data_IF_759841134383
#
_entry.id   IF_759841134383
#
_cell.length_a   1.000
_cell.length_b   1.000
_cell.length_c   1.000
_cell.angle_alpha   90.00
_cell.angle_beta   90.00
_cell.angle_gamma   90.00
#
_symmetry.space_group_name_H-M   'P 1'
#
loop_
_entity.id
_entity.type
_entity.pdbx_description
1 polymer ?
#
# COMPACT_ATOMS: atom_id res chain seq x y z
N UNK A 1 8.88 11.45 20.80
CA UNK A 1 8.45 11.00 19.43
C UNK A 1 6.53 10.80 19.07
N UNK A 2 5.58 10.83 18.30
CA UNK A 2 4.63 10.58 18.07
C UNK A 2 3.94 9.73 16.85
N UNK A 3 2.80 9.33 16.74
CA UNK A 3 2.83 9.07 15.87
C UNK A 3 1.42 9.55 15.06
N UNK A 4 1.21 10.48 13.86
CA UNK A 4 0.14 10.96 13.46
C UNK A 4 -0.86 10.09 12.67
N UNK A 5 -1.95 9.88 13.25
CA UNK A 5 -3.76 9.61 13.08
C UNK A 5 -3.97 10.80 11.90
N UNK A 6 -5.01 10.38 11.40
CA UNK A 6 -6.08 11.05 10.52
C UNK A 6 -6.67 11.60 11.58
N UNK A 7 -6.90 11.75 13.15
CA UNK A 7 -7.61 12.69 13.66
C UNK A 7 -6.57 12.84 14.93
N UNK A 8 -5.53 12.66 14.76
CA UNK A 8 -4.29 13.60 15.12
C UNK A 8 -3.50 13.21 15.89
N UNK A 9 -2.53 13.20 16.52
CA UNK A 9 -1.22 12.65 16.77
C UNK A 9 -1.26 11.86 18.32
N UNK A 10 -1.00 10.71 18.27
CA UNK A 10 -1.18 9.36 19.51
C UNK A 10 0.68 9.44 19.99
N UNK A 11 0.50 8.77 20.85
CA UNK A 11 2.01 8.10 21.26
C UNK A 11 2.66 7.02 21.00
N UNK A 12 3.53 6.70 20.63
CA UNK A 12 4.19 5.65 20.04
C UNK A 12 3.54 4.43 21.00
N UNK A 13 3.18 4.20 21.89
CA UNK A 13 2.70 3.63 23.02
C UNK A 13 1.26 2.98 23.16
N UNK A 14 0.70 4.03 21.86
CA UNK A 14 -1.17 3.70 21.68
C UNK A 14 -1.78 3.10 20.36
N UNK A 15 0.08 2.93 19.52
CA UNK A 15 -0.58 1.86 18.70
C UNK A 15 -0.67 0.50 18.46
N UNK A 16 -0.83 -0.13 19.76
CA UNK A 16 -1.20 -1.63 20.26
C UNK A 16 -1.21 -2.58 19.32
N UNK A 17 -1.98 -3.76 19.12
CA UNK A 17 -1.86 -4.49 18.29
C UNK A 17 -2.05 -3.34 16.63
N UNK A 18 -1.36 -3.33 15.53
CA UNK A 18 -1.43 -2.52 14.40
C UNK A 18 -1.12 -3.33 13.05
N UNK A 19 -2.30 -3.46 11.92
CA UNK A 19 -2.01 -3.93 10.90
C UNK A 19 -1.07 -2.31 10.24
N UNK A 20 -0.38 -3.15 9.74
CA UNK A 20 1.04 -2.75 8.57
C UNK A 20 0.73 -2.06 7.86
N UNK A 21 -0.24 -2.58 7.03
CA UNK A 21 -0.52 -2.19 5.53
C UNK A 21 -1.46 -2.86 5.12
N UNK A 22 -2.69 -1.71 5.11
CA UNK A 22 -4.27 -2.30 4.80
C UNK A 22 -4.61 -0.88 3.54
N UNK A 23 -5.95 -0.99 3.09
CA UNK A 23 -6.48 -0.35 2.19
C UNK A 23 -8.01 -0.38 2.90
N UNK A 24 -8.48 0.54 3.40
CA UNK A 24 -9.95 0.89 4.36
C UNK A 24 -10.96 1.09 2.88
N UNK A 25 -10.16 2.02 2.01
CA UNK A 25 -11.25 2.29 0.67
C UNK A 25 -10.16 2.43 -0.57
N UNK A 26 -10.13 1.67 -1.69
CA UNK A 26 -9.25 1.48 -2.84
C UNK A 26 -10.10 1.30 -4.04
N UNK A 27 -9.40 1.92 -5.14
CA UNK A 27 -9.82 1.27 -6.45
C UNK A 27 -8.39 0.63 -7.50
N UNK A 28 -8.89 -0.26 -7.34
CA UNK A 28 -7.78 -0.96 -8.53
C UNK A 28 -7.97 -0.91 -9.91
N UNK A 29 -9.52 -0.20 -10.19
CA UNK A 29 -10.23 -0.50 -11.52
C UNK A 29 -9.08 0.05 -12.43
N UNK A 30 -7.98 0.88 -12.02
CA UNK A 30 -6.79 1.05 -13.42
C UNK A 30 -5.86 -0.19 -13.94
N UNK A 31 -6.18 -0.95 -12.82
CA UNK A 31 -4.85 -2.19 -13.48
C UNK A 31 -5.86 -3.52 -14.24
N UNK A 32 -6.81 -3.64 -14.32
CA UNK A 32 -8.14 -4.19 -14.78
C UNK A 32 -7.20 -4.19 -16.15
N UNK A 33 -7.73 -5.24 -16.66
CA UNK A 33 -7.40 -6.25 -18.02
C UNK A 33 -8.66 -7.21 -18.18
N UNK A 34 -9.17 -6.55 -19.97
CA UNK A 34 -10.64 -7.45 -20.38
C UNK A 34 -10.08 -9.25 -19.99
N UNK A 35 -11.03 -9.20 -19.34
CA UNK A 35 -11.15 -11.10 -19.41
C UNK A 35 -11.49 -11.85 -20.72
N UNK A 36 -10.87 -13.35 -20.94
CA UNK A 36 -10.94 -13.75 -22.20
C UNK A 36 -12.48 -13.88 -22.35
N UNK A 37 -12.96 -14.13 -23.46
CA UNK A 37 -14.48 -14.33 -23.81
C UNK A 37 -15.41 -14.73 -22.85
N UNK A 38 -14.87 -15.96 -22.71
CA UNK A 38 -15.46 -17.56 -21.72
C UNK A 38 -15.72 -16.89 -20.57
N UNK A 39 -15.34 -15.69 -19.94
CA UNK A 39 -15.98 -14.94 -18.41
C UNK A 39 -16.21 -13.29 -18.58
N UNK A 40 -16.15 -13.38 -19.74
CA UNK A 40 -16.85 -12.05 -19.91
C UNK A 40 -18.06 -11.58 -18.84
N UNK A 41 -18.54 -12.74 -18.31
CA UNK A 41 -19.49 -12.42 -17.41
C UNK A 41 -19.59 -12.23 -16.86
N UNK A 42 -18.39 -12.27 -15.88
CA UNK A 42 -17.60 -11.60 -14.51
C UNK A 42 -17.22 -10.04 -14.31
N UNK A 43 -17.20 -9.14 -15.74
CA UNK A 43 -16.76 -8.14 -15.36
C UNK A 43 -17.90 -7.18 -14.52
N UNK A 44 -18.84 -7.09 -14.43
CA UNK A 44 -19.82 -6.35 -13.80
C UNK A 44 -20.62 -6.93 -12.91
N UNK A 45 -20.13 -8.19 -12.36
CA UNK A 45 -20.41 -9.26 -11.26
C UNK A 45 -20.05 -8.70 -10.00
N UNK A 46 -20.62 -8.67 -9.13
CA UNK A 46 -20.24 -8.29 -7.54
C UNK A 46 -19.79 -9.64 -7.11
N UNK A 47 -18.62 -10.09 -6.13
CA UNK A 47 -18.29 -10.94 -5.57
C UNK A 47 -19.46 -11.45 -4.65
N UNK A 48 -19.62 -13.41 -5.40
CA UNK A 48 -20.50 -13.85 -3.82
C UNK A 48 -20.26 -14.76 -4.19
N UNK A 49 -21.21 -16.05 -3.26
CA UNK A 49 -20.47 -17.34 -3.13
C UNK A 49 -21.07 -17.88 -4.45
N UNK A 50 -21.52 -18.01 -5.05
CA UNK A 50 -21.67 -18.24 -6.71
C UNK A 50 -20.55 -18.17 -7.52
N UNK A 51 -19.61 -17.07 -7.51
CA UNK A 51 -19.06 -16.81 -8.24
C UNK A 51 -17.38 -16.73 -7.98
N UNK A 52 -17.31 -16.57 -6.47
CA UNK A 52 -16.05 -16.86 -5.85
C UNK A 52 -15.28 -18.26 -6.00
N UNK A 53 -15.65 -19.28 -6.76
CA UNK A 53 -14.22 -20.24 -7.14
C UNK A 53 -13.76 -19.49 -8.91
N UNK A 54 -14.70 -19.02 -9.64
CA UNK A 54 -13.77 -18.40 -10.54
C UNK A 54 -12.76 -16.86 -10.02
N UNK A 55 -13.17 -16.13 -9.17
CA UNK A 55 -12.62 -14.95 -8.70
C UNK A 55 -11.90 -15.43 -8.05
N UNK A 56 -11.46 -16.29 -7.50
CA UNK A 56 -10.14 -16.97 -6.38
C UNK A 56 -9.20 -17.36 -7.70
N UNK A 57 -9.72 -17.63 -8.98
CA UNK A 57 -8.75 -17.86 -10.12
C UNK A 57 -8.42 -16.79 -11.03
N UNK A 58 -8.82 -15.34 -11.19
CA UNK A 58 -8.45 -13.93 -11.45
C UNK A 58 -9.29 -13.13 -10.50
N UNK A 59 -8.66 -12.91 -9.35
CA UNK A 59 -9.59 -11.84 -8.85
C UNK A 59 -9.89 -10.30 -9.38
N UNK A 60 -9.05 -10.16 -11.08
CA UNK A 60 -9.51 -8.78 -11.67
C UNK A 60 -10.13 -9.02 -12.90
N UNK A 61 -10.85 -10.13 -13.10
CA UNK A 61 -11.87 -10.38 -13.89
C UNK A 61 -13.36 -9.72 -13.63
N UNK A 62 -13.23 -9.83 -12.26
CA UNK A 62 -14.29 -8.70 -12.04
C UNK A 62 -14.32 -7.06 -11.63
N UNK A 63 -14.66 -5.77 -12.29
CA UNK A 63 -14.55 -4.93 -12.03
C UNK A 63 -14.86 -4.75 -10.57
N UNK A 64 -15.47 -4.82 -10.60
CA UNK A 64 -16.41 -4.57 -9.00
C UNK A 64 -15.62 -5.02 -7.24
N UNK A 65 -14.86 -6.58 -7.90
CA UNK A 65 -13.90 -7.25 -6.94
C UNK A 65 -12.64 -6.26 -6.46
N UNK A 66 -12.28 -5.23 -7.48
CA UNK A 66 -11.44 -3.92 -7.43
C UNK A 66 -11.87 -2.85 -7.03
N UNK A 67 -12.93 -3.06 -6.17
CA UNK A 67 -13.03 -1.67 -6.07
C UNK A 67 -13.81 -1.82 -3.95
N UNK A 68 -13.15 -1.27 -3.62
CA UNK A 68 -13.59 -1.02 -1.98
C UNK A 68 -13.89 0.31 -1.61
N UNK A 69 -15.27 0.42 -1.79
CA UNK A 69 -16.06 1.92 -1.50
C UNK A 69 -16.82 1.91 -0.53
N UNK A 70 -17.61 0.77 -0.16
CA UNK A 70 -18.41 0.58 1.07
C UNK A 70 -18.39 1.04 2.13
N UNK A 71 -18.15 2.37 2.94
CA UNK A 71 -17.58 2.57 4.05
C UNK A 71 -18.76 1.84 5.04
N UNK A 72 -19.91 1.97 5.31
CA UNK A 72 -20.51 0.93 6.24
C UNK A 72 -19.99 -0.75 6.56
N UNK A 73 -19.64 -0.95 5.44
CA UNK A 73 -18.90 -2.60 5.10
C UNK A 73 -17.56 -2.49 6.01
N UNK A 74 -16.97 -1.42 5.59
CA UNK A 74 -15.47 -0.89 5.85
C UNK A 74 -15.80 -1.16 7.74
N UNK A 75 -16.47 -0.09 7.82
CA UNK A 75 -17.07 0.03 9.29
C UNK A 75 -17.03 -1.46 10.39
N UNK A 76 -17.58 -2.06 9.43
CA UNK A 76 -18.26 -3.32 10.21
C UNK A 76 -16.97 -4.13 10.06
N UNK A 77 -16.20 -4.71 9.20
CA UNK A 77 -15.20 -4.94 9.07
C UNK A 77 -13.97 -4.85 10.59
N UNK A 78 -13.80 -3.54 10.73
CA UNK A 78 -12.84 -2.75 11.55
C UNK A 78 -13.17 -3.16 12.69
N UNK A 79 -14.46 -3.17 13.06
CA UNK A 79 -15.19 -3.54 14.44
C UNK A 79 -14.70 -4.83 15.18
N UNK A 80 -14.83 -5.44 13.85
CA UNK A 80 -14.13 -7.12 14.05
C UNK A 80 -12.74 -7.27 14.62
N UNK A 81 -12.25 -6.39 14.11
CA UNK A 81 -10.43 -5.94 14.08
C UNK A 81 -10.24 -5.33 15.51
N UNK A 82 -11.18 -4.58 15.44
CA UNK A 82 -11.18 -3.73 16.96
C UNK A 82 -11.42 -5.28 18.56
N UNK A 83 -12.71 -5.59 17.73
CA UNK A 83 -13.28 -6.65 18.77
C UNK A 83 -12.33 -7.94 18.68
N UNK A 84 -11.40 -8.45 18.31
CA UNK A 84 -10.35 -9.37 17.90
C UNK A 84 -9.20 -8.76 18.85
N UNK A 85 -8.90 -7.33 19.23
CA UNK A 85 -7.64 -6.63 19.97
C UNK A 85 -6.81 -5.65 19.88
N UNK A 86 -7.08 -5.70 18.08
CA UNK A 86 -6.74 -4.85 17.39
C UNK A 86 -7.28 -3.18 17.40
N UNK A 87 -6.38 -1.86 17.78
CA UNK A 87 -5.72 -1.04 17.98
C UNK A 87 -5.86 0.12 16.76
N UNK A 88 -4.50 -0.37 15.90
CA UNK A 88 -4.36 0.77 14.89
C UNK A 88 -3.85 -0.02 13.49
N UNK A 89 -4.05 0.89 12.28
CA UNK A 89 -3.10 0.66 11.26
C UNK A 89 -3.15 1.51 10.15
N UNK A 90 -2.30 1.26 8.91
CA UNK A 90 -1.74 1.75 8.63
C UNK A 90 -2.38 1.64 7.14
N UNK A 91 -3.12 2.87 6.11
CA UNK A 91 -4.16 2.72 5.54
C UNK A 91 -2.95 3.41 3.80
N UNK A 92 -2.11 2.74 3.74
CA UNK A 92 -1.25 2.91 2.00
C UNK A 92 -1.96 3.00 1.06
N UNK A 93 -3.49 3.50 0.90
CA UNK A 93 -4.14 4.13 -0.43
C UNK A 93 -3.69 5.26 -0.91
N UNK A 94 -2.90 5.58 -2.06
CA UNK A 94 -1.91 6.71 -2.52
C UNK A 94 -2.81 7.21 -4.04
N UNK A 95 -1.85 8.48 -4.21
CA UNK A 95 -2.13 8.96 -5.87
C UNK A 95 -2.40 7.86 -6.56
N UNK A 96 -3.57 7.53 -7.51
CA UNK A 96 -2.92 6.43 -8.59
C UNK A 96 -4.12 5.40 -7.78
N UNK A 97 -4.65 4.80 -6.48
CA UNK A 97 -5.65 4.03 -6.20
C UNK A 97 -6.56 4.76 -5.53
N UNK A 98 -6.60 5.88 -5.63
CA UNK A 98 -7.65 6.71 -5.04
C UNK A 98 -7.89 6.80 -3.47
N UNK A 99 -7.19 7.91 -2.99
CA UNK A 99 -7.15 7.86 -1.37
C UNK A 99 -8.40 9.24 -1.18
N UNK A 100 -8.99 9.10 0.00
CA UNK A 100 -9.56 9.88 0.40
C UNK A 100 -9.87 9.52 1.99
N UNK A 101 -8.93 10.84 2.23
CA UNK A 101 -8.34 11.31 3.43
C UNK A 101 -10.14 11.47 4.60
N UNK A 102 -11.25 11.71 4.20
CA UNK A 102 -11.76 13.06 4.94
C UNK A 102 -12.99 11.50 5.16
N UNK A 103 -13.07 10.27 4.55
CA UNK A 103 -13.53 9.15 4.55
C UNK A 103 -12.96 8.39 5.76
N UNK A 104 -11.31 8.32 5.95
CA UNK A 104 -10.81 7.48 6.31
C UNK A 104 -11.10 8.52 8.02
N UNK A 105 -11.22 9.64 8.10
CA UNK A 105 -11.52 10.10 9.54
C UNK A 105 -12.31 9.63 9.86
N UNK A 106 -13.90 9.84 8.81
CA UNK A 106 -15.26 9.46 9.34
C UNK A 106 -15.27 7.17 9.85
N UNK A 107 -14.35 6.90 8.94
CA UNK A 107 -14.21 5.68 9.15
C UNK A 107 -13.46 5.57 10.70
N UNK A 108 -12.50 6.08 11.20
CA UNK A 108 -11.96 5.76 12.54
C UNK A 108 -12.39 6.68 13.62
N UNK A 109 -13.42 7.85 13.27
CA UNK A 109 -14.29 7.93 14.56
C UNK A 109 -15.29 7.14 14.38
N UNK A 110 -15.98 6.46 13.85
CA UNK A 110 -17.36 5.35 13.77
C UNK A 110 -16.84 3.95 14.49
N UNK A 111 -15.60 3.87 14.35
CA UNK A 111 -14.65 2.44 15.19
C UNK A 111 -13.75 2.77 15.96
N UNK A 112 -13.42 3.82 16.34
CA UNK A 112 -12.32 3.98 17.36
C UNK A 112 -10.94 3.15 17.48
N UNK A 113 -11.11 3.05 16.14
CA UNK A 113 -9.59 2.50 15.69
C UNK A 113 -8.26 3.77 15.09
N UNK A 114 -6.91 3.92 15.63
CA UNK A 114 -5.92 4.77 14.91
C UNK A 114 -6.10 4.43 13.51
N UNK A 115 -6.30 5.31 12.84
CA UNK A 115 -5.89 4.87 11.30
C UNK A 115 -4.94 6.07 10.90
N UNK A 116 -3.54 5.52 10.70
CA UNK A 116 -2.64 6.26 10.10
C UNK A 116 -2.67 6.37 8.59
N UNK A 117 -2.72 7.70 7.79
CA UNK A 117 -2.66 7.46 6.30
C UNK A 117 -1.64 7.39 6.10
N UNK A 118 -1.03 6.92 5.05
CA UNK A 118 0.14 6.93 3.87
C UNK A 118 -0.16 8.02 2.78
N UNK A 119 0.93 8.57 2.64
CA UNK A 119 0.51 9.59 1.34
C UNK A 119 1.87 9.20 0.35
N UNK A 120 2.00 9.67 -0.86
CA UNK A 120 2.68 9.19 -2.34
C UNK A 120 1.89 9.08 -3.05
N UNK A 121 3.02 8.28 -4.47
CA UNK A 121 2.23 8.52 -5.78
C UNK A 121 2.40 6.55 -5.89
N UNK A 122 1.53 5.98 -6.34
CA UNK A 122 1.79 4.49 -6.38
C UNK A 122 2.42 4.00 -7.53
N UNK A 123 2.00 3.15 -8.82
CA UNK A 123 2.78 2.60 -10.30
C UNK A 123 2.73 3.66 -11.06
N UNK A 124 3.47 4.36 -11.35
CA UNK A 124 3.69 4.91 -12.98
C UNK A 124 2.70 4.42 -13.98
N UNK A 125 1.83 3.52 -14.66
CA UNK A 125 0.78 2.95 -15.40
C UNK A 125 -0.69 3.44 -14.45
N UNK A 126 -0.49 3.72 -13.71
CA UNK A 126 -1.93 4.20 -12.90
C UNK A 126 -1.69 5.63 -12.68
N UNK A 127 -0.83 6.48 -12.94
CA UNK A 127 -0.84 7.99 -13.02
C UNK A 127 -1.02 8.24 -14.03
N UNK A 128 -1.59 9.63 -14.17
CA UNK A 128 -1.87 10.47 -15.32
C UNK A 128 -0.44 11.02 -15.96
N UNK A 129 -0.65 10.88 -17.23
CA UNK A 129 0.58 11.20 -17.86
C UNK A 129 1.25 12.57 -17.27
N UNK A 130 0.70 13.74 -17.28
CA UNK A 130 0.66 14.65 -16.65
C UNK A 130 1.84 14.77 -15.15
N UNK A 131 1.36 13.29 -14.66
CA UNK A 131 2.57 13.73 -13.53
C UNK A 131 3.86 12.79 -14.04
N UNK A 132 4.04 12.03 -14.68
CA UNK A 132 5.29 11.36 -15.13
C UNK A 132 6.41 12.50 -15.63
N UNK A 133 6.15 13.60 -15.69
CA UNK A 133 7.76 14.71 -16.14
C UNK A 133 7.43 15.20 -14.93
N UNK A 134 7.27 14.94 -13.70
CA UNK A 134 7.46 15.46 -11.96
C UNK A 134 8.77 15.49 -11.81
N UNK A 135 9.59 16.52 -11.46
CA UNK A 135 10.63 16.44 -11.12
C UNK A 135 10.55 16.11 -9.64
N UNK A 136 12.16 15.54 -9.08
CA UNK A 136 12.40 14.92 -7.64
C UNK A 136 11.83 16.06 -6.69
N UNK A 137 12.21 17.43 -7.00
CA UNK A 137 11.89 18.73 -6.20
C UNK A 137 9.98 18.90 -6.15
N UNK A 138 9.61 18.61 -7.34
CA UNK A 138 8.09 18.62 -6.90
C UNK A 138 7.39 17.64 -6.43
N UNK A 139 8.17 16.37 -6.48
CA UNK A 139 7.43 15.15 -5.80
C UNK A 139 7.59 15.46 -4.00
N UNK A 140 8.73 16.05 -3.98
CA UNK A 140 9.48 16.25 -2.78
C UNK A 140 8.43 17.48 -1.90
N UNK A 141 8.57 18.39 -2.33
CA UNK A 141 7.17 19.87 -2.59
C UNK A 141 6.16 18.51 -2.42
N UNK A 142 5.85 18.50 -2.89
CA UNK A 142 4.25 17.70 -2.12
C UNK A 142 4.54 16.43 -1.27
N UNK A 143 5.68 15.82 -0.84
CA UNK A 143 5.09 14.87 0.05
C UNK A 143 5.38 15.66 1.65
N UNK A 144 6.34 16.98 1.46
CA UNK A 144 6.16 17.45 2.44
C UNK A 144 5.23 18.40 3.02
N UNK A 145 4.38 18.83 1.96
CA UNK A 145 2.96 19.54 1.79
C UNK A 145 1.82 18.24 2.81
N UNK A 146 2.06 17.14 2.05
CA UNK A 146 1.06 16.10 2.75
C UNK A 146 1.29 15.69 4.11
N UNK A 147 2.68 15.39 4.21
CA UNK A 147 3.18 15.25 5.83
C UNK A 147 3.05 16.81 6.89
N UNK A 148 2.79 17.63 6.17
CA UNK A 148 3.29 19.31 7.29
C UNK A 148 1.87 20.09 7.08
N UNK A 149 1.30 19.92 5.87
CA UNK A 149 -0.19 21.14 6.00
C UNK A 149 -1.36 20.11 5.90
N UNK A 150 -1.49 19.33 4.66
CA UNK A 150 -2.52 18.33 4.67
C UNK A 150 -2.39 17.64 3.14
N UNK A 151 -2.82 16.56 3.52
CA UNK A 151 -2.81 15.55 1.46
C UNK A 151 -4.11 15.93 0.72
N UNK A 152 -3.83 16.00 -0.64
CA UNK A 152 -5.25 15.78 -1.49
C UNK A 152 -6.03 16.57 -1.59
N UNK A 153 -5.52 17.87 -0.76
CA UNK A 153 -6.48 19.17 -0.89
C UNK A 153 -7.37 19.16 0.30
N UNK A 154 -6.91 18.36 1.39
CA UNK A 154 -7.77 18.41 2.54
C UNK A 154 -6.37 19.18 3.79
N UNK A 155 -7.00 19.35 4.86
CA UNK A 155 -6.27 19.65 5.98
C UNK A 155 -5.62 18.66 6.53
N UNK A 156 -6.26 17.04 6.40
CA UNK A 156 -5.89 15.85 6.69
C UNK A 156 -4.04 15.33 6.70
N UNK A 157 -3.34 15.57 7.73
CA UNK A 157 -2.18 15.20 7.45
C UNK A 157 -1.63 13.33 7.39
N UNK A 158 -0.97 13.52 6.53
CA UNK A 158 -0.19 11.47 6.14
C UNK A 158 0.69 11.13 7.58
N UNK A 159 0.67 10.28 7.95
CA UNK A 159 1.78 10.21 9.29
C UNK A 159 2.84 9.16 8.63
N UNK A 160 3.00 8.89 7.18
CA UNK A 160 4.40 8.21 6.37
C UNK A 160 4.02 8.65 4.80
N UNK A 161 5.12 8.22 4.09
CA UNK A 161 5.42 8.03 2.76
C UNK A 161 4.97 7.17 2.55
N UNK A 162 3.78 6.63 1.92
CA UNK A 162 3.64 5.25 1.35
C UNK A 162 2.19 4.76 1.06
N UNK A 163 1.73 4.19 0.36
CA UNK A 163 2.90 3.13 -0.24
C UNK A 163 3.56 4.05 -1.41
N UNK A 164 4.79 3.79 -1.74
CA UNK A 164 5.59 4.14 -2.98
C UNK A 164 5.22 2.88 -4.04
N UNK A 165 5.04 3.14 -5.16
CA UNK A 165 5.09 2.27 -6.21
C UNK A 165 5.78 2.24 -6.83
N UNK A 166 6.45 1.18 -7.28
CA UNK A 166 7.57 0.52 -7.91
C UNK A 166 7.21 -0.71 -9.11
N UNK A 167 7.55 -0.27 -9.89
CA UNK A 167 7.60 -1.48 -11.37
C UNK A 167 8.76 -2.34 -11.60
N UNK A 168 8.64 -3.31 -12.42
CA UNK A 168 9.69 -4.13 -12.57
C UNK A 168 10.22 -3.90 -14.52
N UNK A 169 10.52 -3.39 -15.12
CA UNK A 169 12.09 -2.59 -14.29
C UNK A 169 11.23 -1.35 -14.10
N UNK A 170 12.02 -0.68 -12.78
CA UNK A 170 11.40 0.80 -12.30
C UNK A 170 11.11 2.10 -13.04
N UNK A 171 10.52 2.54 -13.38
CA UNK A 171 9.78 3.64 -14.27
C UNK A 171 10.80 4.53 -13.67
N UNK A 172 11.18 5.73 -14.70
CA UNK A 172 11.85 7.35 -14.19
C UNK A 172 10.93 7.95 -13.52
N UNK A 173 9.89 8.10 -13.40
CA UNK A 173 9.23 8.61 -12.09
C UNK A 173 9.23 7.82 -10.90
N UNK A 174 9.03 6.71 -10.87
CA UNK A 174 8.60 5.86 -10.10
C UNK A 174 10.56 6.10 -8.94
N UNK A 175 11.94 6.27 -10.05
CA UNK A 175 13.12 6.04 -9.19
C UNK A 175 13.20 7.93 -8.70
N UNK A 176 12.43 8.81 -9.35
CA UNK A 176 12.37 9.92 -9.15
C UNK A 176 11.66 10.21 -7.66
N UNK A 177 10.71 9.49 -7.44
CA UNK A 177 9.62 9.34 -6.03
C UNK A 177 10.31 8.76 -4.75
N UNK A 178 11.53 7.55 -5.33
CA UNK A 178 11.92 7.17 -4.46
C UNK A 178 13.49 7.82 -3.58
N UNK A 179 14.05 8.54 -4.48
CA UNK A 179 14.76 10.00 -4.09
C UNK A 179 14.19 11.11 -3.82
N UNK A 180 13.13 11.15 -3.91
CA UNK A 180 12.42 12.43 -3.19
C UNK A 180 12.12 12.12 -1.91
N UNK A 181 11.13 10.86 -1.60
CA UNK A 181 11.12 10.13 0.03
C UNK A 181 12.40 10.22 0.40
N UNK A 182 13.32 9.62 0.21
CA UNK A 182 14.95 10.15 1.09
C UNK A 182 15.18 11.25 1.43
N UNK A 183 15.02 12.44 0.15
CA UNK A 183 14.91 13.64 0.37
C UNK A 183 14.34 13.73 1.85
N UNK A 184 12.98 13.75 1.67
CA UNK A 184 12.37 14.10 2.86
C UNK A 184 12.21 13.42 4.27
N UNK A 185 12.12 11.97 4.30
CA UNK A 185 12.78 11.52 5.38
C UNK A 185 13.72 11.94 5.82
N UNK A 186 14.69 12.59 5.28
CA UNK A 186 16.11 13.30 5.91
C UNK A 186 15.49 14.80 6.56
N UNK A 187 14.78 15.47 6.25
CA UNK A 187 14.42 16.74 6.95
C UNK A 187 13.06 16.14 7.89
N UNK A 188 12.27 15.10 7.91
CA UNK A 188 10.94 15.58 8.70
C UNK A 188 11.27 14.30 9.60
N UNK A 189 12.36 13.18 9.60
CA UNK A 189 12.11 11.89 10.14
C UNK A 189 10.90 10.86 9.62
N UNK A 190 10.20 11.16 8.82
CA UNK A 190 9.08 10.55 8.19
C UNK A 190 9.34 9.08 7.87
N UNK A 191 8.44 7.96 8.31
CA UNK A 191 9.15 6.51 7.58
C UNK A 191 8.55 6.54 6.35
N UNK A 192 9.17 5.27 5.53
CA UNK A 192 8.84 5.47 3.99
C UNK A 192 8.17 4.03 4.01
N UNK A 193 7.35 3.58 3.16
CA UNK A 193 6.79 2.35 2.62
C UNK A 193 6.65 2.31 1.28
N UNK A 194 7.35 1.08 0.69
CA UNK A 194 7.92 0.91 -0.66
C UNK A 194 6.88 -0.18 -0.95
N UNK A 195 6.30 -0.18 -2.20
CA UNK A 195 5.56 -1.24 -3.03
C UNK A 195 6.29 -1.74 -4.19
N UNK A 196 7.17 -3.13 -4.06
CA UNK A 196 7.86 -3.45 -5.10
C UNK A 196 6.36 -4.30 -6.01
N UNK A 197 6.89 -4.50 -7.35
CA UNK A 197 6.07 -5.22 -7.87
C UNK A 197 6.14 -6.39 -7.60
N UNK A 198 5.06 -7.20 -7.26
CA UNK A 198 4.70 -8.64 -6.75
C UNK A 198 5.74 -9.80 -7.53
N UNK A 199 6.55 -10.69 -6.99
CA UNK A 199 6.67 -11.72 -7.59
C UNK A 199 7.89 -11.09 -8.48
N UNK A 200 8.58 -10.22 -8.10
CA UNK A 200 9.47 -9.32 -8.49
C UNK A 200 10.98 -8.94 -7.32
N UNK A 201 12.32 -8.67 -8.03
CA UNK A 201 13.56 -8.77 -7.20
C UNK A 201 13.96 -7.48 -7.31
N UNK A 202 13.22 -6.32 -7.05
CA UNK A 202 13.46 -4.93 -7.36
C UNK A 202 13.78 -4.42 -5.89
N UNK A 203 13.31 -5.22 -5.05
CA UNK A 203 13.61 -5.07 -3.45
C UNK A 203 14.97 -4.68 -3.20
N UNK A 204 16.41 -4.97 -3.27
CA UNK A 204 17.63 -4.67 -3.35
C UNK A 204 17.74 -3.25 -4.08
N UNK A 205 17.67 -2.82 -5.42
CA UNK A 205 17.31 -1.86 -6.43
C UNK A 205 16.58 -0.77 -5.62
N UNK A 206 15.42 -1.03 -5.10
CA UNK A 206 15.03 0.39 -4.34
C UNK A 206 15.37 0.83 -2.90
N UNK A 207 16.37 -0.49 -2.17
CA UNK A 207 16.88 0.02 -1.20
C UNK A 207 18.21 0.73 -1.60
N UNK A 208 18.35 0.12 -2.44
CA UNK A 208 20.09 1.28 -2.90
C UNK A 208 19.86 2.69 -3.09
N UNK A 209 18.74 2.94 -4.09
CA UNK A 209 18.68 4.18 -4.43
C UNK A 209 17.96 5.13 -3.37
N UNK A 210 17.48 4.77 -2.23
CA UNK A 210 17.16 4.87 -1.12
C UNK A 210 18.14 4.91 -0.02
N UNK A 211 18.69 4.47 -0.08
CA UNK A 211 20.54 4.74 0.60
C UNK A 211 21.39 5.73 -0.34
N UNK A 212 21.37 5.77 -1.48
CA UNK A 212 22.15 6.93 -2.28
C UNK A 212 21.97 7.50 -1.64
N UNK A 213 20.35 8.45 -1.64
CA UNK A 213 20.28 9.33 -1.42
C UNK A 213 20.17 10.02 0.33
N UNK A 214 20.79 9.17 1.06
CA UNK A 214 21.04 9.10 2.43
C UNK A 214 19.70 8.68 3.21
N UNK A 215 18.54 7.97 3.07
CA UNK A 215 17.52 7.77 3.96
C UNK A 215 18.31 6.61 4.84
N UNK A 216 17.61 6.75 6.11
CA UNK A 216 17.89 5.85 7.22
C UNK A 216 17.26 4.83 6.65
N UNK A 217 17.28 3.41 5.79
CA UNK A 217 16.87 1.79 6.26
C UNK A 217 16.20 1.81 7.41
N UNK A 218 16.16 1.89 8.37
CA UNK A 218 15.49 1.53 10.14
C UNK A 218 14.36 1.76 9.69
N UNK A 219 14.20 2.62 9.11
CA UNK A 219 12.48 3.49 8.85
C UNK A 219 11.91 3.11 7.32
N UNK A 220 12.38 2.52 6.85
CA UNK A 220 12.03 1.97 5.46
C UNK A 220 11.54 0.76 5.50
N UNK A 221 9.81 0.69 5.12
CA UNK A 221 9.17 -1.00 5.04
C UNK A 221 9.40 -1.54 3.63
N UNK A 222 9.38 -2.46 3.22
CA UNK A 222 8.93 -3.20 1.75
C UNK A 222 7.97 -4.12 2.05
N UNK A 223 7.16 -3.50 0.96
CA UNK A 223 5.57 -4.46 0.86
C UNK A 223 5.74 -5.69 0.54
N UNK A 224 5.26 -6.48 0.43
CA UNK A 224 4.78 -7.53 -0.28
C UNK A 224 6.30 -8.70 -0.54
N UNK A 225 6.85 -8.41 0.63
CA UNK A 225 7.99 -9.49 0.95
C UNK A 225 7.90 -11.20 1.04
N UNK A 226 6.31 -11.69 1.97
CA UNK A 226 5.62 -12.65 1.17
C UNK A 226 5.17 -12.89 0.31
N UNK A 227 5.11 -12.69 -0.49
CA UNK A 227 5.01 -12.82 -2.17
C UNK A 227 6.15 -13.67 -2.86
N UNK A 228 7.46 -13.31 -2.14
CA UNK A 228 9.22 -14.09 -2.45
C UNK A 228 9.14 -14.62 -1.47
N UNK A 229 8.59 -16.21 -1.20
CA UNK A 229 8.90 -17.02 -0.05
C UNK A 229 10.59 -17.60 -0.04
N UNK A 230 11.52 -16.69 0.02
CA UNK A 230 13.14 -16.75 -0.09
C UNK A 230 13.65 -15.94 0.76
N UNK A 231 13.46 -16.91 1.99
CA UNK A 231 14.26 -16.92 3.48
C UNK A 231 15.47 -15.94 2.91
N UNK A 232 16.61 -16.58 2.58
CA UNK A 232 17.66 -16.16 2.03
C UNK A 232 17.98 -14.54 1.47
N UNK A 233 16.67 -14.40 0.45
CA UNK A 233 16.66 -13.15 -0.24
C UNK A 233 16.04 -12.15 1.02
N UNK A 234 15.28 -12.93 1.63
CA UNK A 234 14.15 -11.79 2.73
C UNK A 234 15.82 -11.08 4.16
N UNK A 235 16.76 -12.45 4.22
CA UNK A 235 17.83 -11.78 4.95
C UNK A 235 18.89 -10.89 4.04
N UNK A 236 19.18 -10.69 3.04
CA UNK A 236 19.64 -9.68 2.01
C UNK A 236 18.72 -8.16 2.51
N UNK A 237 17.40 -8.46 2.19
CA UNK A 237 16.77 -7.05 2.91
C UNK A 237 17.08 -6.90 4.18
N UNK A 238 17.21 -7.10 5.29
CA UNK A 238 16.93 -7.74 6.29
C UNK A 238 18.35 -6.72 7.11
N UNK A 239 19.33 -7.37 6.73
CA UNK A 239 20.90 -6.58 6.49
C UNK A 239 21.04 -5.45 6.37
N UNK A 240 20.29 -4.74 5.27
CA UNK A 240 20.21 -3.47 4.85
C UNK A 240 19.74 -3.00 6.01
N UNK A 241 18.71 -3.37 7.19
CA UNK A 241 18.48 -2.19 8.01
C UNK A 241 16.63 -2.34 7.68
N UNK A 242 16.84 -2.74 6.29
CA UNK A 242 15.16 -2.80 5.94
C UNK A 242 14.12 -3.46 6.70
N UNK A 243 12.91 -2.86 6.96
CA UNK A 243 11.99 -3.45 7.87
C UNK A 243 11.06 -4.60 6.90
N UNK A 244 10.95 -5.82 6.71
CA UNK A 244 10.12 -6.40 6.07
C UNK A 244 9.14 -6.52 6.63
N UNK A 245 7.63 -6.35 5.97
CA UNK A 245 6.25 -6.34 5.77
C UNK A 245 5.58 -7.51 4.30
N UNK A 246 5.14 -8.41 5.73
CA UNK A 246 4.28 -9.62 5.30
C UNK A 246 3.36 -9.53 5.43
N UNK A 247 2.33 -8.83 4.41
CA UNK A 247 0.72 -7.82 4.39
C UNK A 247 0.07 -8.85 3.07
N UNK A 248 0.55 -9.70 2.95
CA UNK A 248 -0.51 -10.72 1.97
C UNK A 248 -0.70 -11.97 2.79
N UNK A 249 -0.75 -12.26 4.19
CA UNK A 249 -1.39 -13.37 5.02
C UNK A 249 -2.91 -12.91 4.43
N UNK A 250 -3.54 -14.61 4.13
CA UNK A 250 -4.96 -14.72 3.87
C UNK A 250 -5.51 -14.56 2.31
N UNK A 251 -4.12 -13.78 1.46
CA UNK A 251 -4.14 -13.71 -0.27
C UNK A 251 -3.60 -14.86 -0.61
N UNK A 252 -4.25 -16.00 -0.84
CA UNK A 252 -4.23 -16.89 -2.22
C UNK A 252 -4.34 -17.58 -3.58
N UNK A 253 -5.13 -16.08 -3.87
CA UNK A 253 -5.40 -16.00 -5.39
C UNK A 253 -4.28 -16.57 -6.20
N UNK A 254 -5.04 -17.23 -7.39
CA UNK A 254 -4.41 -17.66 -8.66
C UNK A 254 -4.67 -16.86 -9.51
N UNK A 255 -4.11 -16.72 -10.64
CA UNK A 255 -4.07 -15.84 -11.67
C UNK A 255 -3.80 -16.95 -13.17
N UNK A 256 -5.28 -16.98 -13.58
CA UNK A 256 -5.12 -18.15 -14.93
C UNK A 256 -4.06 -17.28 -16.15
N UNK A 257 -4.20 -16.11 -16.18
CA UNK A 257 -3.48 -15.84 -17.22
C UNK A 257 -1.80 -15.64 -17.44
N UNK A 258 -1.48 -15.62 -16.37
CA UNK A 258 -0.40 -15.86 -15.93
C UNK A 258 0.72 -17.33 -15.46
N UNK A 259 -0.43 -18.19 -14.82
CA UNK A 259 -0.27 -18.90 -14.06
C UNK A 259 0.53 -19.01 -12.87
N UNK A 260 0.56 -18.13 -12.67
CA UNK A 260 1.09 -17.26 -11.13
C UNK A 260 0.01 -18.07 -10.22
N UNK A 261 0.42 -18.40 -8.77
CA UNK A 261 -0.08 -18.45 -7.45
C UNK A 261 0.37 -17.41 -6.39
N UNK A 262 -0.42 -17.09 -5.76
CA UNK A 262 0.35 -16.42 -4.96
C UNK A 262 0.39 -17.40 -3.32
N UNK A 263 1.65 -17.06 -3.17
CA UNK A 263 1.81 -18.05 -1.49
C UNK A 263 1.07 -18.61 -1.07
N UNK A 264 0.87 -19.41 -0.28
CA UNK A 264 -0.03 -20.18 0.83
C UNK A 264 0.37 -19.57 2.01
N UNK A 265 -0.60 -19.56 3.32
CA UNK A 265 0.21 -19.05 4.88
C UNK A 265 0.59 -20.21 5.00
N UNK A 266 0.42 -21.52 4.86
CA UNK A 266 1.33 -22.49 5.03
C UNK A 266 2.95 -22.53 4.54
N UNK A 267 2.84 -22.00 3.34
CA UNK A 267 4.45 -21.44 2.63
C UNK A 267 4.80 -20.12 3.43
N UNK A 268 4.25 -19.55 3.72
CA UNK A 268 4.89 -17.92 4.07
C UNK A 268 5.58 -18.27 5.33
N UNK A 269 4.79 -19.15 6.20
CA UNK A 269 5.35 -19.74 7.60
C UNK A 269 6.65 -20.89 7.79
N UNK A 270 6.98 -21.42 6.98
CA UNK A 270 8.47 -22.00 7.11
C UNK A 270 9.26 -21.81 6.91
#
# INVERSE_FOLDING_TARGET
MYIRTVLGPIAPEDLGITLGHEHLLIDLRGLWDNPPPERAHLIEQEPTLENLGELIRNPYDSRLNLLIDDPELTVAELRRYRDAGGQALIDMTTVGIKPDPQRLCAIAQATDVHVVAGCGYYRQPLLTETLHDRSTEEIADDLLLWLNEGMYGTTIRAGLMGELGTSSPIYPFEERQLRAAAHVQRITGASINVHPLTWGYEHLRILAILEEEGADLSRVAISHCDELVEPAWHERIAERGAVLSFDTFGSEAYFDRSFAQEPRDTDRIQ
#
